data_IF_610300504391
#
_entry.id   IF_610300504391
#
_cell.length_a   1.000
_cell.length_b   1.000
_cell.length_c   1.000
_cell.angle_alpha   90.00
_cell.angle_beta   90.00
_cell.angle_gamma   90.00
#
_symmetry.space_group_name_H-M   'P 1'
#
loop_
_entity.id
_entity.type
_entity.pdbx_description
1 polymer ?
#
# COMPACT_ATOMS: atom_id res chain seq x y z
N UNK A 1 22.43 -8.99 17.30
CA UNK A 1 22.89 -7.91 16.33
C UNK A 1 23.15 -7.62 15.51
N UNK A 2 24.59 -8.23 15.48
CA UNK A 2 25.58 -7.67 14.54
C UNK A 2 25.27 -8.80 13.56
N UNK A 3 25.63 -9.80 14.48
CA UNK A 3 24.93 -11.02 13.06
C UNK A 3 23.65 -10.75 12.35
N UNK A 4 22.90 -10.56 12.95
CA UNK A 4 21.25 -10.36 12.08
C UNK A 4 21.56 -9.34 10.73
N UNK A 5 22.39 -8.33 10.94
CA UNK A 5 22.79 -6.91 10.37
C UNK A 5 23.50 -7.73 9.21
N UNK A 6 24.29 -8.24 9.10
CA UNK A 6 25.10 -8.96 8.22
C UNK A 6 23.88 -9.76 7.66
N UNK A 7 23.11 -10.86 8.17
CA UNK A 7 22.79 -11.50 7.49
C UNK A 7 21.63 -11.36 7.26
N UNK A 8 20.93 -9.86 7.09
CA UNK A 8 20.01 -9.11 6.70
C UNK A 8 20.74 -8.18 5.56
N UNK A 9 21.73 -7.88 5.19
CA UNK A 9 22.88 -7.63 4.07
C UNK A 9 22.69 -8.44 3.33
N UNK A 10 23.30 -9.36 3.68
CA UNK A 10 23.15 -11.06 2.93
C UNK A 10 22.32 -11.21 1.72
N UNK A 11 20.81 -11.17 2.33
CA UNK A 11 19.90 -11.51 2.10
C UNK A 11 19.18 -10.58 1.18
N UNK A 12 19.27 -9.16 0.93
CA UNK A 12 18.76 -7.89 0.51
C UNK A 12 19.89 -8.01 -0.77
N UNK A 13 21.34 -8.78 -0.81
CA UNK A 13 22.04 -8.82 -1.66
C UNK A 13 21.28 -10.39 -2.69
N UNK A 14 21.39 -10.62 -2.29
CA UNK A 14 20.80 -12.31 -2.65
C UNK A 14 19.32 -12.08 -3.46
N UNK A 15 18.66 -10.97 -2.83
CA UNK A 15 17.26 -10.43 -3.45
C UNK A 15 17.27 -9.65 -4.42
N UNK A 16 17.86 -9.00 -4.18
CA UNK A 16 18.32 -7.97 -5.43
C UNK A 16 18.77 -8.21 -6.90
N UNK A 17 20.04 -9.34 -6.58
CA UNK A 17 20.71 -10.11 -7.69
C UNK A 17 19.68 -11.28 -8.53
N UNK A 18 18.33 -10.99 -8.47
CA UNK A 18 17.96 -11.47 -9.84
C UNK A 18 17.44 -10.22 -10.48
N UNK A 19 17.05 -8.99 -9.81
CA UNK A 19 16.47 -8.10 -10.87
C UNK A 19 17.76 -7.13 -11.48
N UNK A 20 19.17 -7.14 -11.11
CA UNK A 20 19.87 -6.92 -11.32
C UNK A 20 20.58 -7.72 -12.46
N UNK A 21 20.50 -9.16 -12.64
CA UNK A 21 20.74 -10.12 -13.54
C UNK A 21 20.01 -9.86 -14.54
N UNK A 22 18.48 -9.40 -14.97
CA UNK A 22 17.62 -9.30 -15.79
C UNK A 22 17.97 -7.80 -16.45
N UNK A 23 18.11 -6.83 -15.66
CA UNK A 23 18.56 -5.58 -15.83
C UNK A 23 20.03 -5.63 -17.23
N UNK A 24 21.12 -6.39 -16.67
CA UNK A 24 21.79 -6.18 -17.04
C UNK A 24 22.10 -7.51 -18.38
N UNK A 25 21.72 -8.63 -18.23
CA UNK A 25 21.02 -9.52 -19.06
C UNK A 25 20.58 -8.95 -20.50
N UNK A 26 19.26 -8.35 -20.37
CA UNK A 26 18.61 -7.44 -21.19
C UNK A 26 19.20 -5.93 -21.71
N UNK A 27 20.44 -5.64 -21.04
CA UNK A 27 21.19 -4.42 -21.47
C UNK A 27 22.30 -4.78 -22.60
N UNK A 28 22.76 -6.44 -21.71
CA UNK A 28 24.02 -7.06 -23.03
C UNK A 28 23.37 -7.58 -23.86
N UNK A 29 22.51 -8.51 -23.63
CA UNK A 29 21.79 -9.51 -24.91
C UNK A 29 20.71 -9.05 -25.43
N UNK A 30 20.09 -8.24 -25.00
CA UNK A 30 18.97 -7.52 -26.15
C UNK A 30 19.17 -6.42 -26.48
N UNK A 31 19.26 -5.51 -25.57
CA UNK A 31 19.62 -4.14 -26.26
C UNK A 31 21.15 -3.70 -26.72
N UNK A 32 22.17 -4.50 -26.70
CA UNK A 32 23.28 -4.87 -26.61
C UNK A 32 24.28 -3.15 -27.20
N UNK A 33 24.00 -2.51 -25.88
CA UNK A 33 24.66 -0.99 -25.61
C UNK A 33 25.17 -1.35 -24.35
N UNK A 34 26.76 -0.95 -24.53
CA UNK A 34 27.16 -0.94 -22.90
C UNK A 34 27.01 0.12 -22.04
N UNK A 35 26.74 0.01 -20.88
CA UNK A 35 26.47 0.77 -19.90
C UNK A 35 26.78 2.42 -19.78
N UNK A 36 26.34 3.26 -19.90
CA UNK A 36 26.89 4.61 -19.64
C UNK A 36 27.59 4.51 -18.50
N UNK A 37 29.11 5.28 -17.88
CA UNK A 37 29.17 5.46 -16.76
C UNK A 37 28.90 3.93 -15.64
N UNK A 38 29.45 2.99 -15.92
CA UNK A 38 29.29 1.64 -15.19
C UNK A 38 30.01 2.54 -13.85
N UNK A 39 31.17 2.57 -13.74
CA UNK A 39 31.73 2.84 -12.25
C UNK A 39 30.80 3.60 -11.13
N UNK A 40 30.05 4.67 -12.17
CA UNK A 40 28.70 5.38 -11.34
C UNK A 40 27.52 4.86 -11.16
N UNK A 41 27.30 3.46 -11.55
CA UNK A 41 26.50 3.05 -11.78
C UNK A 41 26.09 1.74 -10.69
N UNK A 42 27.78 0.98 -10.29
CA UNK A 42 27.98 0.39 -9.59
C UNK A 42 28.08 0.62 -7.91
N UNK A 43 28.93 2.42 -7.74
CA UNK A 43 28.96 2.64 -6.85
C UNK A 43 27.52 2.83 -6.07
N UNK A 44 26.44 3.57 -7.21
CA UNK A 44 25.45 3.72 -6.88
C UNK A 44 24.32 2.98 -6.57
N UNK A 45 24.07 1.44 -7.78
CA UNK A 45 23.95 0.24 -6.69
C UNK A 45 24.49 -0.23 -5.19
N UNK A 46 25.79 -0.23 -5.09
CA UNK A 46 26.34 -0.47 -3.79
C UNK A 46 25.71 0.52 -2.57
N UNK A 47 25.50 1.77 -2.87
CA UNK A 47 24.88 2.68 -1.45
C UNK A 47 23.21 2.65 -1.74
N UNK A 48 22.59 2.12 -2.58
CA UNK A 48 21.14 1.67 -2.86
C UNK A 48 21.09 0.29 -1.16
N UNK A 49 22.02 -0.60 -2.14
CA UNK A 49 22.04 -2.10 -1.36
C UNK A 49 22.23 -1.73 0.18
N UNK A 50 23.21 -1.11 0.45
CA UNK A 50 23.41 -0.57 2.03
C UNK A 50 22.37 0.01 2.36
N UNK A 51 21.71 1.42 2.15
CA UNK A 51 20.27 2.09 2.31
C UNK A 51 19.33 0.78 2.70
N UNK A 52 18.78 0.25 1.85
CA UNK A 52 17.84 -0.69 1.81
C UNK A 52 17.96 -2.02 2.86
N UNK A 53 19.00 -2.25 2.92
CA UNK A 53 19.46 -3.17 4.12
C UNK A 53 19.27 -2.33 5.10
N UNK A 54 20.16 -1.22 5.64
CA UNK A 54 19.76 -0.45 6.76
C UNK A 54 18.44 -0.45 7.35
N UNK A 55 17.27 0.30 6.01
CA UNK A 55 16.34 0.57 6.25
C UNK A 55 15.16 -0.40 6.63
N UNK A 56 15.18 -1.79 5.90
CA UNK A 56 14.78 -3.10 6.25
C UNK A 56 14.85 -2.98 7.78
N UNK A 57 16.30 -3.17 8.05
CA UNK A 57 16.75 -3.58 9.47
C UNK A 57 15.73 -2.23 10.25
N UNK A 58 15.99 -0.66 10.13
CA UNK A 58 14.97 -0.20 10.86
C UNK A 58 13.53 -0.56 10.91
N UNK A 59 12.71 -0.54 10.01
CA UNK A 59 11.20 -1.23 9.58
C UNK A 59 11.08 -2.27 10.54
N UNK A 60 12.12 -3.44 10.95
CA UNK A 60 12.10 -4.95 11.65
C UNK A 60 12.10 -4.49 13.00
N UNK A 61 12.80 -3.54 13.31
CA UNK A 61 13.55 -3.55 14.89
C UNK A 61 12.21 -2.38 15.23
N UNK A 62 11.98 -1.10 14.38
CA UNK A 62 10.67 -0.23 15.16
C UNK A 62 9.72 -0.54 14.61
N UNK A 63 9.23 -1.08 12.81
CA UNK A 63 7.84 -0.64 12.74
C UNK A 63 7.15 -1.99 12.89
N UNK A 64 7.56 -2.93 12.63
CA UNK A 64 7.04 -4.64 13.45
C UNK A 64 6.52 -4.39 14.39
N UNK A 65 7.42 -4.67 15.33
CA UNK A 65 7.23 -4.68 16.67
C UNK A 65 5.90 -3.68 17.33
N UNK A 66 5.99 -2.48 16.84
CA UNK A 66 4.48 -1.72 17.13
C UNK A 66 3.61 -1.64 16.33
N UNK A 67 3.60 -2.36 14.83
CA UNK A 67 2.04 -2.77 14.14
C UNK A 67 1.93 -4.06 15.13
N UNK A 68 2.71 -5.04 15.69
CA UNK A 68 2.05 -6.06 16.32
C UNK A 68 1.63 -5.71 17.72
N UNK A 69 2.25 -4.85 17.90
CA UNK A 69 1.80 -4.63 19.67
C UNK A 69 0.52 -4.23 19.54
N UNK A 70 0.60 -3.07 18.71
CA UNK A 70 -1.11 -1.96 18.14
C UNK A 70 -2.08 -3.30 17.77
N UNK A 71 -1.66 -4.29 16.76
CA UNK A 71 -2.65 -5.22 16.97
C UNK A 71 -3.17 -6.52 18.73
N UNK A 72 -2.10 -6.60 18.46
CA UNK A 72 -2.24 -7.19 20.13
C UNK A 72 -2.76 -6.59 21.00
N UNK A 73 -2.85 -5.44 21.17
CA UNK A 73 -3.64 -4.32 21.77
C UNK A 73 -4.72 -4.37 21.76
N UNK A 74 -5.23 -3.70 20.45
CA UNK A 74 -6.63 -3.68 19.82
C UNK A 74 -7.93 -4.63 19.54
N UNK A 75 -6.91 -6.02 19.93
CA UNK A 75 -7.48 -7.30 19.56
C UNK A 75 -7.84 -8.40 20.57
N UNK A 76 -7.67 -7.26 22.15
CA UNK A 76 -7.42 -7.98 23.08
C UNK A 76 -8.88 -8.56 23.48
N UNK A 77 -8.78 -9.65 24.24
CA UNK A 77 -10.79 -9.61 24.37
C UNK A 77 -11.00 -8.96 25.10
N UNK A 78 -10.55 -8.85 26.46
CA UNK A 78 -11.01 -7.53 27.30
C UNK A 78 -11.32 -6.69 26.97
N UNK A 79 -9.96 -6.35 25.83
CA UNK A 79 -10.19 -4.48 25.14
C UNK A 79 -11.76 -4.83 24.38
N UNK A 80 -11.97 -5.96 23.40
CA UNK A 80 -12.75 -5.10 22.75
C UNK A 80 -14.08 -6.29 23.60
N UNK A 81 -14.40 -7.08 24.30
CA UNK A 81 -15.89 -6.60 25.24
C UNK A 81 -15.76 -6.23 26.09
N UNK A 82 -14.93 -5.41 26.47
CA UNK A 82 -15.43 -4.59 27.62
C UNK A 82 -15.06 -5.19 28.91
N UNK A 83 -14.97 -6.70 29.59
CA UNK A 83 -14.75 -7.83 30.09
C UNK A 83 -13.71 -7.96 30.89
N UNK A 84 -13.20 -7.35 31.86
CA UNK A 84 -11.96 -7.35 32.79
C UNK A 84 -12.11 -9.24 33.78
N UNK A 85 -13.44 -8.98 33.41
CA UNK A 85 -13.97 -10.23 34.44
C UNK A 85 -13.00 -12.05 33.85
N UNK A 86 -12.23 -12.47 34.28
CA UNK A 86 -11.80 -13.74 33.24
C UNK A 86 -12.81 -15.11 33.35
N UNK A 87 -13.89 -15.17 34.35
CA UNK A 87 -14.62 -15.80 34.13
C UNK A 87 -15.94 -15.47 33.22
N UNK A 88 -16.40 -14.60 33.24
CA UNK A 88 -17.37 -13.89 31.71
C UNK A 88 -16.58 -14.04 30.32
N UNK A 89 -14.96 -13.86 30.67
CA UNK A 89 -14.59 -13.17 29.06
C UNK A 89 -15.23 -14.42 28.52
N UNK A 90 -14.82 -15.95 28.46
CA UNK A 90 -15.00 -17.42 27.38
C UNK A 90 -16.63 -16.79 26.65
N UNK A 91 -17.97 -16.22 27.61
CA UNK A 91 -18.90 -16.19 27.42
C UNK A 91 -18.95 -14.80 26.04
N UNK A 92 -18.89 -13.69 26.99
CA UNK A 92 -18.14 -12.53 26.16
C UNK A 92 -17.89 -12.69 24.50
N UNK A 93 -16.23 -13.91 24.37
CA UNK A 93 -15.78 -13.47 23.37
C UNK A 93 -17.08 -14.79 22.23
N UNK A 94 -18.11 -15.42 22.38
CA UNK A 94 -18.85 -16.25 21.63
C UNK A 94 -19.93 -14.89 20.97
N UNK A 95 -20.09 -13.91 21.83
CA UNK A 95 -20.65 -12.98 21.11
C UNK A 95 -20.12 -11.34 20.23
N UNK A 96 -18.74 -11.80 20.70
CA UNK A 96 -18.11 -10.89 19.87
C UNK A 96 -18.53 -10.82 18.14
N UNK A 97 -18.58 -9.60 18.10
CA UNK A 97 -18.88 -9.43 16.48
C UNK A 97 -17.55 -8.32 15.66
N UNK A 98 -18.09 -8.59 14.13
CA UNK A 98 -16.79 -7.76 13.51
C UNK A 98 -16.88 -6.06 13.85
N UNK A 99 -18.13 -5.81 14.19
CA UNK A 99 -18.01 -4.57 14.74
C UNK A 99 -17.44 -3.92 16.18
N UNK A 100 -16.88 -4.92 16.63
CA UNK A 100 -16.07 -4.61 17.72
C UNK A 100 -14.49 -4.54 17.73
N UNK A 101 -14.10 -4.84 16.79
CA UNK A 101 -13.06 -4.65 15.96
C UNK A 101 -12.78 -3.44 15.19
N UNK A 102 -14.50 -2.50 15.20
CA UNK A 102 -13.70 -0.89 14.75
C UNK A 102 -12.71 -0.48 14.88
N UNK A 103 -11.88 -0.26 16.15
CA UNK A 103 -10.45 0.49 16.34
C UNK A 103 -9.46 0.32 15.50
N UNK A 104 -9.79 -1.31 15.21
CA UNK A 104 -8.64 -1.71 14.45
C UNK A 104 -8.88 -1.47 12.98
N UNK A 105 -9.89 -1.21 12.20
CA UNK A 105 -10.10 -0.57 11.03
C UNK A 105 -9.87 0.92 11.10
N UNK A 106 -10.19 1.60 12.15
CA UNK A 106 -10.18 2.90 12.50
C UNK A 106 -8.26 3.48 12.05
N UNK A 107 -7.83 2.26 12.79
CA UNK A 107 -6.39 2.70 13.34
C UNK A 107 -5.43 2.40 12.07
N UNK A 108 -6.41 1.35 11.51
CA UNK A 108 -5.87 0.78 10.44
C UNK A 108 -5.74 1.28 8.93
N UNK A 109 -6.94 2.44 9.10
CA UNK A 109 -7.15 3.74 7.95
C UNK A 109 -5.97 4.27 8.01
N UNK A 110 -5.74 5.07 9.47
CA UNK A 110 -5.31 6.42 9.46
C UNK A 110 -3.59 6.01 9.43
N UNK A 111 -2.88 4.40 9.44
CA UNK A 111 -1.64 4.06 9.23
C UNK A 111 -1.54 3.85 7.81
N UNK A 112 -2.56 3.79 7.03
CA UNK A 112 -2.52 3.15 5.71
C UNK A 112 -2.53 4.54 4.62
N UNK A 113 -3.41 5.57 5.39
CA UNK A 113 -3.26 7.29 4.70
C UNK A 113 -2.07 8.11 5.32
N UNK A 114 -1.56 7.64 6.85
CA UNK A 114 -0.46 8.28 6.72
C UNK A 114 1.19 7.92 6.31
N UNK A 115 1.18 6.63 6.24
CA UNK A 115 2.51 6.02 5.62
C UNK A 115 2.31 5.96 3.88
N UNK A 116 1.29 6.52 3.15
CA UNK A 116 0.99 6.57 1.83
C UNK A 116 1.27 8.03 1.59
N UNK A 117 0.85 9.31 2.42
CA UNK A 117 0.93 10.00 2.17
C UNK A 117 2.76 10.24 2.02
N UNK A 118 3.39 9.53 3.15
CA UNK A 118 4.91 9.73 3.24
C UNK A 118 5.95 9.12 2.56
N UNK A 119 5.35 8.27 1.75
CA UNK A 119 5.63 7.51 0.35
C UNK A 119 6.44 8.29 -0.28
N UNK A 120 7.91 8.44 -0.41
CA UNK A 120 8.74 9.41 -1.63
C UNK A 120 8.48 8.80 -2.71
N UNK A 121 8.14 7.82 -3.05
CA UNK A 121 8.03 7.10 -4.61
C UNK A 121 6.76 7.63 -4.91
N UNK A 122 5.62 8.24 -4.12
CA UNK A 122 4.22 8.52 -4.50
C UNK A 122 4.50 10.20 -4.77
N UNK A 123 5.78 11.12 -3.93
CA UNK A 123 5.81 12.22 -4.49
C UNK A 123 6.35 12.44 -5.34
N UNK A 124 7.48 11.53 -5.85
CA UNK A 124 8.05 11.57 -7.02
C UNK A 124 6.69 11.34 -8.19
N UNK A 125 5.79 10.34 -8.49
CA UNK A 125 4.99 10.20 -9.05
C UNK A 125 4.27 11.34 -9.22
N UNK A 126 3.49 11.88 -8.88
CA UNK A 126 2.83 13.15 -8.12
C UNK A 126 3.80 14.33 -8.74
N UNK A 127 4.37 13.52 -8.93
CA UNK A 127 5.43 15.63 -9.81
C UNK A 127 5.38 15.36 -10.79
N UNK A 128 5.86 13.90 -11.26
CA UNK A 128 5.66 13.88 -12.64
C UNK A 128 4.46 13.94 -13.30
N UNK A 129 3.86 13.28 -12.80
CA UNK A 129 2.28 13.15 -13.22
C UNK A 129 1.63 14.48 -13.36
N UNK A 130 1.83 16.10 -12.42
CA UNK A 130 1.39 17.36 -12.82
C UNK A 130 2.53 18.05 -14.27
N UNK A 131 3.62 17.47 -14.08
CA UNK A 131 4.58 18.17 -15.75
C UNK A 131 4.19 17.30 -16.84
N UNK A 132 3.95 15.97 -16.59
CA UNK A 132 3.39 15.71 -17.87
C UNK A 132 2.08 16.17 -18.64
N UNK A 133 0.88 16.36 -17.69
CA UNK A 133 0.21 16.34 -17.69
C UNK A 133 -0.46 18.33 -17.81
N UNK A 134 0.58 19.12 -17.53
CA UNK A 134 0.59 20.32 -18.40
C UNK A 134 -0.33 21.20 -16.61
N UNK A 135 0.03 20.09 -15.70
CA UNK A 135 -0.69 20.97 -14.20
C UNK A 135 -2.33 20.36 -14.56
N UNK A 136 -2.87 19.59 -15.22
CA UNK A 136 -3.89 19.14 -15.15
C UNK A 136 -4.29 18.96 -14.29
N UNK A 137 -3.30 17.27 -13.17
CA UNK A 137 -3.19 16.78 -12.49
C UNK A 137 -2.31 17.37 -11.12
N UNK A 138 -3.19 17.88 -10.13
CA UNK A 138 -2.26 18.01 -9.35
C UNK A 138 -1.56 17.25 -8.50
N UNK A 139 -0.40 17.78 -7.96
CA UNK A 139 0.23 16.95 -6.95
C UNK A 139 -0.37 16.61 -5.61
N UNK A 140 -1.01 17.53 -5.08
CA UNK A 140 -1.38 17.18 -3.68
C UNK A 140 -2.68 16.40 -3.61
N UNK A 141 -3.63 16.67 -4.79
CA UNK A 141 -4.62 16.02 -5.56
C UNK A 141 -5.06 14.22 -5.69
N UNK A 142 -3.35 14.24 -6.74
CA UNK A 142 -2.81 12.56 -6.68
C UNK A 142 -2.79 12.52 -5.43
N UNK A 143 -1.76 12.88 -4.40
CA UNK A 143 -1.16 12.40 -3.56
C UNK A 143 -2.50 12.07 -2.28
N UNK A 144 -3.37 12.89 -2.03
CA UNK A 144 -4.43 12.19 -1.36
C UNK A 144 -5.54 11.66 -1.56
N UNK A 145 -5.48 11.18 -2.67
CA UNK A 145 -6.80 10.23 -3.68
C UNK A 145 -5.88 8.84 -3.35
N UNK A 146 -5.00 8.68 -3.83
CA UNK A 146 -3.68 7.59 -3.28
C UNK A 146 -3.86 7.21 -1.97
N UNK A 147 -3.48 7.70 -1.00
CA UNK A 147 -3.70 7.87 -0.04
C UNK A 147 -5.35 7.18 0.97
N UNK A 148 -5.84 7.95 0.17
CA UNK A 148 -7.60 7.48 0.81
C UNK A 148 -7.79 6.17 -0.10
N UNK A 149 -7.34 5.87 -1.18
CA UNK A 149 -7.34 4.72 -1.49
C UNK A 149 -6.43 3.33 -0.87
N UNK A 150 -5.32 3.65 -0.28
CA UNK A 150 -5.00 2.49 0.34
C UNK A 150 -5.45 2.35 1.75
N UNK A 151 -5.81 3.78 2.46
CA UNK A 151 -6.76 3.77 4.08
C UNK A 151 -7.75 2.94 3.55
N UNK A 152 -8.37 2.64 3.13
CA UNK A 152 -9.96 1.88 2.63
C UNK A 152 -9.17 0.49 2.35
N UNK A 153 -8.58 0.40 1.40
CA UNK A 153 -8.32 -1.02 1.09
C UNK A 153 -7.53 -1.26 2.49
N UNK A 154 -6.64 -1.00 3.13
CA UNK A 154 -6.45 -1.51 4.16
C UNK A 154 -7.53 -1.53 5.38
N UNK A 155 -8.32 -1.01 5.65
CA UNK A 155 -9.60 -1.46 6.78
C UNK A 155 -10.23 -2.07 5.80
N UNK A 156 -10.60 -2.30 5.05
CA UNK A 156 -11.55 -3.30 4.46
C UNK A 156 -10.71 -4.69 4.51
N UNK A 157 -9.33 -4.82 4.17
CA UNK A 157 -8.79 -5.81 4.21
C UNK A 157 -8.41 -6.43 5.96
N UNK A 158 -8.69 -5.63 6.62
CA UNK A 158 -8.48 -5.79 8.09
C UNK A 158 -9.76 -6.08 8.60
N UNK A 159 -10.73 -5.87 7.98
CA UNK A 159 -12.10 -6.30 8.11
C UNK A 159 -12.06 -7.73 8.00
N UNK A 160 -11.71 -8.07 6.48
CA UNK A 160 -11.82 -9.34 5.86
C UNK A 160 -10.49 -10.29 6.44
N UNK A 161 -10.07 -10.02 7.38
CA UNK A 161 -8.83 -11.02 8.25
C UNK A 161 -9.62 -10.95 9.87
N UNK A 162 -10.99 -10.16 10.03
CA UNK A 162 -11.38 -10.33 11.25
C UNK A 162 -12.84 -11.72 10.92
N UNK A 163 -13.36 -11.20 9.81
CA UNK A 163 -14.71 -11.97 9.61
C UNK A 163 -13.92 -13.16 8.41
N UNK A 164 -12.78 -13.10 8.17
CA UNK A 164 -12.42 -14.79 7.62
C UNK A 164 -12.75 -15.07 6.41
N UNK A 165 -13.81 -14.40 5.32
CA UNK A 165 -14.04 -14.36 4.25
C UNK A 165 -12.87 -15.00 2.93
N UNK A 166 -12.90 -15.04 2.20
CA UNK A 166 -11.84 -15.62 0.97
C UNK A 166 -11.64 -14.61 0.62
N UNK A 167 -10.52 -14.43 0.27
CA UNK A 167 -9.61 -12.95 -0.33
C UNK A 167 -10.13 -12.79 -2.04
N UNK A 168 -10.54 -13.81 -2.92
CA UNK A 168 -10.50 -13.89 -3.88
C UNK A 168 -12.06 -12.93 -4.49
N UNK A 169 -12.65 -13.40 -3.64
CA UNK A 169 -13.85 -11.94 -3.77
C UNK A 169 -13.90 -10.89 -3.71
N UNK A 170 -12.77 -10.40 -2.97
CA UNK A 170 -12.84 -8.63 -2.48
C UNK A 170 -11.78 -8.34 -4.23
N UNK A 171 -11.11 -9.22 -4.34
CA UNK A 171 -9.89 -8.79 -5.30
C UNK A 171 -11.03 -9.40 -6.32
N UNK A 172 -11.74 -9.65 -7.18
CA UNK A 172 -12.60 -9.66 -8.29
C UNK A 172 -13.46 -8.65 -8.27
N UNK A 173 -14.25 -8.59 -7.38
CA UNK A 173 -15.29 -7.49 -7.39
C UNK A 173 -14.52 -5.95 -7.41
N UNK A 174 -13.22 -5.35 -7.30
CA UNK A 174 -12.11 -4.89 -7.02
C UNK A 174 -12.00 -4.50 -8.25
N UNK A 175 -11.66 -5.71 -8.96
CA UNK A 175 -11.11 -5.61 -10.29
C UNK A 175 -11.86 -5.25 -11.35
N UNK A 176 -13.31 -6.14 -10.88
CA UNK A 176 -14.61 -5.54 -12.25
C UNK A 176 -14.66 -3.87 -11.67
N UNK A 177 -14.57 -3.42 -10.55
CA UNK A 177 -14.71 -1.59 -10.87
C UNK A 177 -13.77 -1.43 -11.02
N UNK A 178 -12.65 -2.30 -11.32
CA UNK A 178 -11.07 -1.28 -12.06
C UNK A 178 -11.62 -1.35 -13.80
N UNK A 179 -11.60 -2.76 -14.34
CA UNK A 179 -12.27 -2.61 -15.12
C UNK A 179 -13.50 -1.81 -15.89
N UNK A 180 -14.37 -1.46 -15.25
CA UNK A 180 -15.68 -0.86 -15.41
C UNK A 180 -15.27 0.80 -15.54
N UNK A 181 -14.17 1.07 -14.63
CA UNK A 181 -13.96 2.77 -14.72
C UNK A 181 -12.81 2.77 -15.71
N UNK A 182 -12.17 2.07 -16.11
CA UNK A 182 -10.81 2.14 -17.24
C UNK A 182 -11.91 2.30 -18.32
N UNK A 183 -13.28 1.67 -18.29
CA UNK A 183 -14.07 1.95 -19.71
C UNK A 183 -14.39 3.93 -19.97
N UNK A 184 -14.44 4.55 -18.55
CA UNK A 184 -15.16 5.96 -18.47
C UNK A 184 -13.80 6.49 -18.22
N UNK A 185 -12.47 6.52 -17.85
CA UNK A 185 -11.63 7.33 -17.18
C UNK A 185 -10.68 7.90 -18.54
N UNK A 186 -10.18 8.84 -18.05
CA UNK A 186 -8.87 9.26 -19.43
C UNK A 186 -7.96 8.54 -19.30
N UNK A 187 -7.52 8.70 -20.77
CA UNK A 187 -6.22 7.71 -21.32
C UNK A 187 -5.07 8.22 -20.67
N UNK A 188 -4.95 9.60 -20.21
CA UNK A 188 -3.88 10.03 -19.50
C UNK A 188 -3.94 9.34 -18.31
N UNK A 189 -4.60 8.84 -17.68
CA UNK A 189 -4.93 9.09 -15.77
C UNK A 189 -4.62 7.31 -15.72
N UNK A 190 -5.17 6.75 -16.62
CA UNK A 190 -4.82 5.19 -16.66
C UNK A 190 -3.82 4.79 -16.36
N UNK A 191 -2.50 4.71 -16.73
CA UNK A 191 -1.15 3.77 -17.31
C UNK A 191 -0.80 4.63 -15.27
N UNK A 192 -1.44 6.05 -15.09
CA UNK A 192 -1.00 6.34 -13.72
C UNK A 192 -1.58 5.78 -12.30
N UNK A 193 -2.73 5.91 -12.88
CA UNK A 193 -3.12 4.81 -11.50
C UNK A 193 -3.18 3.21 -11.81
N UNK A 194 -2.68 2.76 -12.63
CA UNK A 194 -2.17 1.12 -12.10
C UNK A 194 -0.47 1.41 -12.12
N UNK A 195 0.18 2.54 -11.90
CA UNK A 195 1.41 2.86 -11.52
C UNK A 195 1.12 3.23 -10.26
N UNK A 196 0.23 3.70 -9.90
CA UNK A 196 0.11 4.40 -8.33
C UNK A 196 -0.07 3.15 -7.12
N UNK A 197 -0.68 1.56 -8.27
CA UNK A 197 -0.75 1.12 -7.14
C UNK A 197 0.48 -0.27 -6.89
N UNK A 198 1.58 -0.07 -7.87
CA UNK A 198 2.91 -0.44 -7.80
C UNK A 198 3.77 0.58 -6.66
N UNK A 199 3.14 1.91 -6.85
CA UNK A 199 3.98 2.77 -5.88
C UNK A 199 3.71 3.04 -4.55
N UNK A 200 2.47 2.02 -4.17
CA UNK A 200 2.04 2.03 -3.25
C UNK A 200 2.44 0.52 -2.11
N UNK A 201 3.22 -0.06 -3.50
CA UNK A 201 4.16 -1.18 -2.70
C UNK A 201 5.43 -1.18 -2.54
N UNK A 202 5.44 0.08 -2.18
CA UNK A 202 6.95 1.00 -2.14
C UNK A 202 7.39 0.92 -0.32
N UNK A 203 8.46 1.09 -0.66
CA UNK A 203 9.82 0.81 0.62
C UNK A 203 8.90 1.06 1.90
N UNK A 204 8.02 2.04 2.20
CA UNK A 204 7.64 2.36 3.64
C UNK A 204 6.01 1.58 4.05
N UNK A 205 5.06 2.08 3.15
CA UNK A 205 3.94 1.59 2.92
C UNK A 205 3.83 -0.47 3.54
N UNK A 206 4.42 -1.29 2.11
CA UNK A 206 4.55 -2.87 2.24
C UNK A 206 4.58 -2.99 3.65
N UNK A 207 5.88 -2.83 4.17
CA UNK A 207 6.25 -3.37 5.18
C UNK A 207 5.39 -3.14 6.21
N UNK A 208 4.67 -1.97 6.65
CA UNK A 208 3.92 -1.17 7.66
C UNK A 208 3.02 -2.18 7.69
N UNK A 209 1.85 -2.47 6.17
CA UNK A 209 0.49 -3.40 5.87
C UNK A 209 0.83 -4.38 6.62
N UNK A 210 2.57 -5.15 5.73
CA UNK A 210 2.70 -6.61 6.14
C UNK A 210 2.60 -6.88 7.92
N UNK A 211 3.22 -6.12 8.72
CA UNK A 211 3.46 -5.80 9.95
C UNK A 211 2.18 -6.17 10.52
N UNK A 212 1.08 -5.07 10.12
CA UNK A 212 -0.32 -5.07 10.81
C UNK A 212 -1.44 -6.37 10.32
N UNK A 213 -1.20 -6.60 8.84
CA UNK A 213 -2.07 -8.06 8.63
C UNK A 213 -1.32 -9.05 9.29
N UNK A 214 0.05 -9.41 9.23
CA UNK A 214 0.61 -10.36 10.05
C UNK A 214 0.18 -10.42 12.22
N UNK A 215 0.38 -9.81 12.65
CA UNK A 215 0.06 -9.30 13.79
C UNK A 215 -1.33 -9.55 13.67
N UNK A 216 -2.42 -8.91 13.21
CA UNK A 216 -3.66 -8.88 13.17
C UNK A 216 -4.33 -10.84 13.18
N UNK A 217 -3.55 -11.23 11.55
CA UNK A 217 -3.61 -13.11 11.79
C UNK A 217 -2.92 -13.86 12.69
N UNK A 218 -2.30 -13.08 13.37
CA UNK A 218 -1.81 -13.90 14.64
C UNK A 218 -2.29 -14.21 15.78
N UNK A 219 -3.38 -12.82 15.99
CA UNK A 219 -4.21 -12.31 17.17
C UNK A 219 -5.95 -13.06 16.99
N UNK A 220 -6.02 -12.74 15.84
CA UNK A 220 -7.00 -13.61 15.31
C UNK A 220 -7.93 -14.59 15.59
N UNK A 221 -8.23 -15.55 16.44
CA UNK A 221 -8.34 -16.54 15.88
C UNK A 221 -8.88 -17.39 14.65
N UNK A 222 -8.22 -19.03 14.48
CA UNK A 222 -8.22 -19.21 13.51
C UNK A 222 -8.10 -18.94 11.25
N UNK A 223 -7.38 -17.92 11.80
CA UNK A 223 -6.64 -16.84 10.67
C UNK A 223 -4.96 -17.84 10.44
N UNK A 224 -4.79 -17.80 9.49
CA UNK A 224 -3.28 -17.78 8.52
C UNK A 224 -2.44 -16.98 8.49
N UNK A 225 -1.52 -16.05 9.11
CA UNK A 225 -0.82 -15.22 8.99
C UNK A 225 -0.01 -15.09 7.73
N UNK A 226 0.23 -16.50 7.00
CA UNK A 226 0.80 -15.96 5.24
C UNK A 226 -0.47 -15.74 4.96
N UNK A 227 -1.40 -16.63 4.37
CA UNK A 227 -2.45 -16.53 3.74
C UNK A 227 -3.38 -14.82 4.14
N UNK A 228 -3.98 -14.75 5.18
CA UNK A 228 -4.55 -14.01 5.57
C UNK A 228 -4.04 -12.23 5.76
N UNK A 229 -3.07 -12.69 6.46
CA UNK A 229 -1.89 -11.38 6.65
C UNK A 229 -0.83 -10.32 5.48
N UNK A 230 -0.54 -11.50 4.84
CA UNK A 230 -0.02 -10.54 3.11
C UNK A 230 -0.69 -10.67 2.75
N UNK A 231 -2.30 -11.10 2.38
CA UNK A 231 -3.13 -10.64 1.83
C UNK A 231 -3.68 -8.91 1.68
N UNK A 232 -3.02 -8.52 2.67
CA UNK A 232 -3.42 -7.40 2.84
C UNK A 232 -2.50 -6.00 1.97
N UNK A 233 -1.54 -6.75 1.66
CA UNK A 233 -0.90 -6.06 0.12
C UNK A 233 -1.77 -6.21 -0.95
N UNK A 234 -2.58 -7.07 -1.14
CA UNK A 234 -3.37 -7.03 -2.53
C UNK A 234 -4.42 -5.41 -2.30
N UNK A 235 -4.72 -5.09 -1.48
CA UNK A 235 -5.71 -4.92 -1.63
C UNK A 235 -4.92 -3.00 -0.91
N UNK A 236 -4.03 -2.89 -0.44
CA UNK A 236 -2.78 -1.88 -0.69
C UNK A 236 -2.56 -1.29 -2.31
N UNK A 237 -2.47 -2.13 -3.02
CA UNK A 237 -2.47 -2.20 -4.44
C UNK A 237 -3.68 -2.16 -5.23
N UNK A 238 -4.53 -2.20 -5.15
CA UNK A 238 -6.15 -2.46 -5.69
C UNK A 238 -6.28 -1.00 -5.64
N UNK A 239 -6.87 -0.81 -4.40
CA UNK A 239 -8.00 0.48 -3.83
C UNK A 239 -7.06 1.99 -4.60
N UNK A 240 -6.14 2.43 -4.80
CA UNK A 240 -5.20 3.04 -4.64
C UNK A 240 -5.54 3.02 -6.52
N UNK A 241 -6.13 2.26 -7.26
CA UNK A 241 -6.23 2.10 -8.65
C UNK A 241 -7.60 2.82 -8.73
N UNK A 242 -8.59 2.55 -7.95
CA UNK A 242 -10.11 2.40 -8.16
C UNK A 242 -9.80 4.10 -7.63
N UNK A 243 -9.42 4.50 -6.70
CA UNK A 243 -9.60 5.97 -6.44
C UNK A 243 -8.60 6.92 -6.90
N UNK A 244 -7.65 6.78 -8.14
CA UNK A 244 -7.38 7.37 -8.67
C UNK A 244 -7.95 7.83 -9.76
N UNK A 245 -8.65 6.99 -10.64
CA UNK A 245 -9.74 6.74 -11.71
C UNK A 245 -10.57 7.94 -10.92
N UNK A 246 -11.26 7.54 -9.73
CA UNK A 246 -12.47 8.17 -9.72
C UNK A 246 -11.65 9.98 -9.36
N UNK A 247 -10.59 9.96 -8.91
CA UNK A 247 -10.20 11.05 -8.58
C UNK A 247 -10.18 12.03 -10.19
N UNK A 248 -10.19 11.73 -11.16
CA UNK A 248 -9.59 11.91 -12.23
C UNK A 248 -11.18 12.04 -12.80
N UNK A 249 -12.07 11.07 -12.85
CA UNK A 249 -13.93 11.39 -13.06
C UNK A 249 -14.24 12.23 -12.72
N UNK A 250 -13.68 12.60 -11.09
CA UNK A 250 -14.52 14.01 -10.82
C UNK A 250 -13.84 14.66 -10.84
N UNK A 251 -12.95 15.26 -11.48
CA UNK A 251 -11.87 16.25 -11.47
C UNK A 251 -12.01 17.05 -13.29
N UNK A 252 -12.56 15.62 -13.91
CA UNK A 252 -12.84 15.59 -15.48
C UNK A 252 -14.66 16.69 -15.58
N UNK A 253 -15.26 16.23 -14.60
CA UNK A 253 -16.49 16.12 -14.60
C UNK A 253 -16.53 18.08 -13.70
N UNK A 254 -16.15 17.79 -13.02
CA UNK A 254 -16.03 19.74 -12.49
C UNK A 254 -15.60 20.23 -13.36
N UNK A 255 -14.58 19.96 -14.57
CA UNK A 255 -13.59 21.18 -15.66
C UNK A 255 -14.51 21.22 -16.17
N UNK A 256 -15.42 19.92 -17.11
CA UNK A 256 -16.31 20.47 -17.93
C UNK A 256 -17.12 21.61 -17.65
N UNK A 257 -17.79 21.26 -16.25
CA UNK A 257 -18.58 22.32 -15.86
C UNK A 257 -18.49 23.86 -15.89
N UNK A 258 -17.54 23.49 -14.87
CA UNK A 258 -16.51 25.43 -15.28
C UNK A 258 -16.80 25.82 -16.33
N UNK A 259 -16.22 25.17 -17.01
CA UNK A 259 -16.30 25.56 -19.13
C UNK A 259 -17.46 25.66 -19.54
N UNK A 260 -18.31 25.22 -19.21
CA UNK A 260 -19.99 25.64 -19.91
C UNK A 260 -20.91 26.45 -19.15
N UNK A 261 -20.34 27.11 -17.55
CA UNK A 261 -20.58 28.19 -17.37
C UNK A 261 -20.37 29.04 -17.46
N UNK A 262 -18.34 29.69 -17.75
CA UNK A 262 -17.93 30.88 -18.32
C UNK A 262 -18.36 30.65 -19.44
N UNK A 263 -18.98 29.54 -20.52
CA UNK A 263 -19.55 30.18 -21.86
C UNK A 263 -20.68 30.35 -22.07
N UNK A 264 -21.55 30.66 -20.86
CA UNK A 264 -23.28 30.98 -20.38
C UNK A 264 -22.94 32.25 -19.77
N UNK A 265 -21.98 32.73 -18.92
CA UNK A 265 -21.64 34.43 -18.61
C UNK A 265 -21.45 35.14 -20.18
N UNK A 266 -20.60 34.55 -20.99
CA UNK A 266 -20.38 35.01 -21.90
C UNK A 266 -21.38 35.50 -23.21
N UNK A 267 -22.28 35.05 -23.04
CA UNK A 267 -23.68 35.06 -23.91
C UNK A 267 -24.60 36.16 -23.57
#
# INVERSE_FOLDING_TARGET
MLWQIVDTIIATFRDVLPIAAILFGFQFAVIRKPLPNLGKVLMGFFWVLIGLSLFLIGLEWALFPLGRLMAQQLTDPAFITGVEDAALLTEALKNVNWMDYSWVYIFAFLIGFATTIAEPSLIAVAIKANEVSGGAIGIWGLRLSVALGVAVGISLGCYRIVVGDPIQWYIMAGYVIVVIQTFFAPKLIIPLAYDSGGVTTSTVTVPLVAALGLGLAETVPGRNPLIDGFGLIAFASLFPIISVMAYAQISEALAKRSKKQMKLQHK
#
